data_IF_399147660590
#
_entry.id   IF_399147660590
#
_cell.length_a   1.000
_cell.length_b   1.000
_cell.length_c   1.000
_cell.angle_alpha   90.00
_cell.angle_beta   90.00
_cell.angle_gamma   90.00
#
_symmetry.space_group_name_H-M   'P 1'
#
loop_
_entity.id
_entity.type
_entity.pdbx_description
1 polymer ?
#
# COMPACT_ATOMS: atom_id res chain seq x y z
N UNK A 1 8.58 -8.53 6.55
CA UNK A 1 8.70 -7.00 6.26
C UNK A 1 9.91 -6.97 7.24
N UNK A 2 10.83 -6.33 6.73
CA UNK A 2 12.46 -6.19 7.58
C UNK A 2 12.37 -4.61 7.87
N UNK A 3 13.56 -4.91 8.73
CA UNK A 3 13.39 -3.08 9.64
C UNK A 3 14.34 -2.25 8.27
N UNK A 4 14.70 -1.05 9.11
CA UNK A 4 15.40 0.12 8.04
C UNK A 4 16.56 0.13 7.81
N UNK A 5 17.28 -0.16 7.07
CA UNK A 5 18.87 -0.32 6.55
C UNK A 5 19.14 0.72 6.05
N UNK A 6 20.44 1.16 6.49
CA UNK A 6 21.01 2.32 5.56
C UNK A 6 22.03 1.25 4.02
N UNK A 7 21.34 2.29 3.43
CA UNK A 7 22.36 1.16 1.94
C UNK A 7 22.51 2.76 1.12
N UNK A 8 23.54 2.87 0.22
CA UNK A 8 24.15 3.92 -0.45
C UNK A 8 24.22 5.17 0.14
N UNK A 9 24.72 5.00 1.76
CA UNK A 9 24.42 6.30 2.49
C UNK A 9 23.22 6.57 2.80
N UNK A 10 22.08 5.76 2.36
CA UNK A 10 20.65 6.44 2.58
C UNK A 10 19.58 5.55 3.73
N UNK A 11 19.10 5.45 4.73
CA UNK A 11 18.52 5.11 5.34
C UNK A 11 17.01 4.45 4.68
N UNK A 12 17.21 3.53 4.73
CA UNK A 12 15.40 3.11 3.73
C UNK A 12 14.97 1.80 4.65
N UNK A 13 13.67 1.39 3.86
CA UNK A 13 13.32 -0.06 4.18
C UNK A 13 13.51 -0.41 2.48
N UNK A 14 14.67 -1.21 2.99
CA UNK A 14 14.57 -2.04 1.82
C UNK A 14 13.96 -3.52 1.52
N UNK A 15 13.54 -3.89 0.20
CA UNK A 15 12.63 -4.97 -0.24
C UNK A 15 13.64 -6.03 -0.73
N UNK A 16 13.74 -6.73 -0.42
CA UNK A 16 14.19 -8.22 -1.44
C UNK A 16 14.10 -8.06 -3.06
N UNK A 17 14.73 -7.72 -3.89
CA UNK A 17 14.71 -7.54 -5.30
C UNK A 17 14.28 -8.99 -5.73
N UNK A 18 14.64 -9.91 -5.24
CA UNK A 18 14.68 -11.28 -5.80
C UNK A 18 13.32 -12.23 -6.15
N UNK A 19 13.00 -11.82 -4.45
CA UNK A 19 11.51 -12.63 -4.26
C UNK A 19 10.65 -11.53 -5.09
N UNK A 20 10.55 -10.86 -4.97
CA UNK A 20 9.85 -9.38 -5.73
C UNK A 20 9.79 -9.90 -7.46
N UNK A 21 11.01 -10.34 -7.53
CA UNK A 21 11.05 -10.65 -9.37
C UNK A 21 10.41 -11.86 -9.58
N UNK A 22 10.96 -12.61 -8.74
CA UNK A 22 10.34 -14.21 -8.92
C UNK A 22 8.90 -14.25 -9.04
N UNK A 23 8.16 -13.70 -8.01
CA UNK A 23 6.58 -13.51 -7.69
C UNK A 23 6.41 -12.55 -9.25
N UNK A 24 6.86 -11.71 -9.80
CA UNK A 24 6.30 -10.63 -10.68
C UNK A 24 6.59 -12.50 -12.14
N UNK A 25 7.54 -12.72 -12.28
CA UNK A 25 7.54 -14.01 -12.94
C UNK A 25 6.90 -14.96 -12.92
N UNK A 26 5.87 -15.38 -12.02
CA UNK A 26 5.42 -16.55 -11.54
C UNK A 26 4.03 -15.91 -12.28
N UNK A 27 3.66 -14.53 -12.37
CA UNK A 27 1.81 -13.92 -12.13
C UNK A 27 1.84 -13.40 -13.30
N UNK A 28 2.94 -13.69 -14.15
CA UNK A 28 3.08 -13.25 -15.97
C UNK A 28 2.77 -12.32 -16.39
N UNK A 29 2.14 -10.74 -15.29
CA UNK A 29 2.06 -9.77 -15.54
C UNK A 29 2.94 -8.52 -14.92
N UNK A 30 2.81 -7.59 -15.20
CA UNK A 30 3.40 -6.19 -14.13
C UNK A 30 2.95 -6.33 -12.73
N UNK A 31 3.80 -6.90 -11.73
CA UNK A 31 3.21 -7.29 -10.72
C UNK A 31 2.78 -5.52 -10.23
N UNK A 32 1.57 -5.61 -9.02
CA UNK A 32 1.38 -4.32 -8.35
C UNK A 32 0.97 -4.62 -7.22
N UNK A 33 0.81 -5.64 -5.93
CA UNK A 33 0.41 -5.47 -5.15
C UNK A 33 0.28 -4.53 -3.96
N UNK A 34 2.17 -4.07 -3.99
CA UNK A 34 2.43 -3.19 -2.66
C UNK A 34 1.68 -1.80 -3.52
N UNK A 35 1.14 -1.31 -4.84
CA UNK A 35 0.62 -0.23 -4.94
C UNK A 35 -0.84 -0.14 -4.60
N UNK A 36 -1.71 -1.21 -4.80
CA UNK A 36 -2.98 -2.05 -5.03
C UNK A 36 -3.40 -1.65 -3.15
N UNK A 37 -2.69 -2.09 -2.28
CA UNK A 37 -2.88 -1.98 -1.21
C UNK A 37 -2.51 -1.12 -0.57
N UNK A 38 -2.27 0.22 -0.76
CA UNK A 38 -1.41 0.89 0.05
C UNK A 38 -2.65 2.11 0.08
N UNK A 39 -3.30 2.30 1.28
CA UNK A 39 -4.00 3.12 1.36
C UNK A 39 -3.77 4.93 1.05
N UNK A 40 -2.45 5.23 0.31
CA UNK A 40 -2.57 6.57 -0.49
C UNK A 40 -2.78 6.21 -1.47
N UNK A 41 -3.07 5.02 -2.56
CA UNK A 41 -3.16 5.32 -4.09
C UNK A 41 -4.64 5.08 -4.32
N UNK A 42 -5.74 5.17 -3.45
CA UNK A 42 -7.23 5.52 -3.75
C UNK A 42 -7.57 6.48 -4.75
N UNK A 43 -8.38 6.80 -5.02
CA UNK A 43 -8.97 8.18 -6.42
C UNK A 43 -8.67 9.61 -5.17
N UNK A 44 -8.18 10.33 -5.91
CA UNK A 44 -8.16 11.84 -5.66
C UNK A 44 -9.44 12.30 -5.47
N UNK A 45 -9.71 12.47 -4.55
CA UNK A 45 -11.04 12.93 -4.59
C UNK A 45 -11.16 14.35 -3.11
N UNK A 46 -12.19 14.96 -2.77
CA UNK A 46 -12.40 15.69 -1.39
C UNK A 46 -11.83 15.04 -0.09
N UNK A 47 -12.56 13.46 0.08
CA UNK A 47 -12.56 13.00 1.28
C UNK A 47 -11.52 12.41 1.03
N UNK A 48 -10.54 11.38 0.00
CA UNK A 48 -9.44 11.00 0.30
C UNK A 48 -7.85 12.58 0.57
N UNK A 49 -8.01 13.32 0.00
CA UNK A 49 -7.68 14.54 0.67
C UNK A 49 -7.35 15.10 2.09
N UNK A 50 -8.78 14.85 2.71
CA UNK A 50 -8.98 15.48 4.18
C UNK A 50 -8.32 14.13 4.99
N UNK A 51 -8.34 12.87 4.80
CA UNK A 51 -7.88 11.74 5.15
C UNK A 51 -6.31 11.87 4.71
N UNK A 52 -5.46 12.04 3.59
CA UNK A 52 -4.27 12.27 3.92
C UNK A 52 -4.01 13.72 4.35
N UNK A 53 -4.66 15.01 4.64
CA UNK A 53 -4.32 15.84 5.73
C UNK A 53 -4.38 15.41 6.94
N UNK A 54 -4.98 14.54 7.33
CA UNK A 54 -5.38 14.22 8.63
C UNK A 54 -3.56 13.10 8.87
N UNK A 55 -3.92 12.57 8.37
CA UNK A 55 -2.34 11.27 8.51
C UNK A 55 -0.98 11.97 8.82
N UNK A 56 -1.30 13.04 7.73
CA UNK A 56 0.15 14.54 8.36
C UNK A 56 0.22 14.99 9.56
N UNK A 57 -1.07 15.41 9.42
CA UNK A 57 -0.88 16.10 10.96
C UNK A 57 -0.92 15.26 12.38
N UNK A 58 -1.28 13.97 12.25
CA UNK A 58 -1.47 13.45 13.59
C UNK A 58 -1.11 11.39 13.29
N UNK A 59 -0.28 11.12 14.69
CA UNK A 59 0.01 9.65 15.05
C UNK A 59 -1.41 9.28 14.99
N UNK A 60 -2.46 9.04 15.84
CA UNK A 60 -3.66 8.32 15.96
C UNK A 60 -4.12 8.26 14.99
N UNK A 61 -4.15 9.19 13.96
CA UNK A 61 -4.72 9.63 12.55
C UNK A 61 -4.67 8.49 11.56
N UNK A 62 -2.81 8.47 11.76
CA UNK A 62 -1.99 7.28 11.20
C UNK A 62 -2.71 5.99 11.46
N UNK A 63 -3.06 5.69 12.54
CA UNK A 63 -3.89 4.27 13.36
C UNK A 63 -4.86 4.06 12.74
N UNK A 64 -5.94 5.12 13.05
CA UNK A 64 -7.24 5.08 12.92
C UNK A 64 -7.32 5.03 11.09
N UNK A 65 -6.77 5.86 10.26
CA UNK A 65 -6.84 5.62 8.74
C UNK A 65 -6.42 3.82 8.49
N UNK A 66 -5.34 3.25 8.65
CA UNK A 66 -5.15 1.73 8.59
C UNK A 66 -5.63 0.97 9.11
N UNK A 67 -6.44 1.13 9.87
CA UNK A 67 -7.73 0.47 10.37
C UNK A 67 -8.86 0.58 9.58
N UNK A 68 -9.31 1.69 9.37
CA UNK A 68 -10.67 2.01 8.51
C UNK A 68 -10.44 1.35 6.93
N UNK A 69 -9.03 1.15 6.57
CA UNK A 69 -8.77 0.96 5.00
C UNK A 69 -8.79 -0.33 5.32
N UNK A 70 -7.95 -1.40 6.12
CA UNK A 70 -8.09 -2.74 6.59
C UNK A 70 -10.09 -3.04 6.40
N UNK A 71 -10.66 -2.17 6.35
CA UNK A 71 -12.52 -2.39 7.49
C UNK A 71 -12.76 -2.02 5.82
N UNK A 72 -12.62 -1.52 4.96
CA UNK A 72 -13.64 -1.03 4.24
C UNK A 72 -12.76 -1.38 2.48
N UNK A 73 -11.98 -1.78 2.56
CA UNK A 73 -11.25 -2.43 1.29
C UNK A 73 -10.64 -3.63 1.82
N UNK A 74 -9.99 -4.07 2.80
CA UNK A 74 -9.74 -5.48 3.28
C UNK A 74 -8.24 -5.72 3.40
N UNK A 75 -7.36 -6.56 3.93
CA UNK A 75 -6.20 -7.02 3.69
C UNK A 75 -5.50 -7.12 2.29
N UNK A 76 -6.95 -7.57 1.29
CA UNK A 76 -6.45 -8.52 0.48
C UNK A 76 -7.75 -8.14 -0.89
N UNK A 77 -7.52 -6.80 -0.79
CA UNK A 77 -8.45 -6.50 -1.94
C UNK A 77 -8.22 -7.28 -3.48
N UNK A 78 -9.09 -7.50 -4.17
CA UNK A 78 -9.06 -7.42 -5.48
C UNK A 78 -8.44 -6.57 -6.36
N UNK A 79 -7.56 -7.31 -7.54
CA UNK A 79 -7.34 -6.21 -8.28
C UNK A 79 -8.05 -5.18 -9.05
N UNK A 80 -7.92 -4.14 -8.90
CA UNK A 80 -8.72 -2.72 -9.43
C UNK A 80 -9.48 -3.00 -10.90
N UNK A 81 -10.84 -3.36 -11.12
CA UNK A 81 -11.37 -3.94 -12.62
C UNK A 81 -12.20 -4.97 -12.50
N UNK A 82 -11.83 -6.15 -11.32
CA UNK A 82 -12.55 -6.79 -10.73
C UNK A 82 -14.01 -6.29 -9.61
N UNK A 83 -15.12 -6.07 -10.07
CA UNK A 83 -16.10 -5.73 -8.98
C UNK A 83 -16.33 -6.98 -7.77
N UNK A 84 -16.23 -6.98 -6.78
CA UNK A 84 -16.77 -7.95 -5.37
C UNK A 84 -17.24 -8.11 -5.18
N UNK A 85 -18.31 -7.81 -6.13
CA UNK A 85 -19.90 -8.09 -6.02
C UNK A 85 -20.30 -9.30 -7.66
N UNK A 86 -20.82 -9.93 -7.24
CA UNK A 86 -21.24 -11.16 -8.45
C UNK A 86 -21.22 -10.14 -9.74
#
# INVERSE_FOLDING_TARGET
QGDREISNGVLRWKINPESCYHYWTIVGTDCGRCLAVCPYSHPDNLLHNLVRWGIRRSGTFRQAALFLDDFFYGKKPPYRGKSFLP
#
